data_IF_366492109452
#
_entry.id   IF_366492109452
#
_cell.length_a   1.000
_cell.length_b   1.000
_cell.length_c   1.000
_cell.angle_alpha   90.00
_cell.angle_beta   90.00
_cell.angle_gamma   90.00
#
_symmetry.space_group_name_H-M   'P 1'
#
loop_
_entity.id
_entity.type
_entity.pdbx_description
1 polymer ?
#
# COMPACT_ATOMS: atom_id res chain seq x y z
N UNK A 1 44.11 15.33 14.96
CA UNK A 1 43.55 16.02 14.67
C UNK A 1 42.73 15.54 12.88
N UNK A 2 43.71 15.39 11.79
CA UNK A 2 42.99 14.73 10.73
C UNK A 2 41.91 13.17 10.60
N UNK A 3 42.30 12.50 11.40
CA UNK A 3 41.36 11.03 11.66
C UNK A 3 40.08 11.65 12.21
N UNK A 4 40.24 12.74 13.55
CA UNK A 4 38.81 12.95 13.83
C UNK A 4 37.68 13.51 12.82
N UNK A 5 38.51 14.78 12.32
CA UNK A 5 37.76 15.43 10.57
C UNK A 5 37.27 14.23 9.71
N UNK A 6 37.94 13.11 9.35
CA UNK A 6 37.87 12.05 8.76
C UNK A 6 36.45 10.89 9.44
N UNK A 7 36.44 10.39 10.88
CA UNK A 7 35.99 10.00 11.10
C UNK A 7 34.34 10.82 11.38
N UNK A 8 34.27 12.17 11.39
CA UNK A 8 33.24 12.87 12.07
C UNK A 8 32.30 13.04 10.19
N UNK A 9 33.15 12.81 9.31
CA UNK A 9 32.47 13.13 7.78
C UNK A 9 31.98 11.75 7.37
N UNK A 10 33.05 10.54 7.98
CA UNK A 10 31.89 9.29 7.52
C UNK A 10 30.57 8.69 8.20
N UNK A 11 30.83 9.54 9.27
CA UNK A 11 29.68 9.76 10.42
C UNK A 11 28.27 10.38 9.89
N UNK A 12 28.55 10.89 9.69
CA UNK A 12 27.47 12.48 8.81
C UNK A 12 26.81 11.81 7.11
N UNK A 13 28.07 11.45 6.86
CA UNK A 13 27.35 10.75 5.27
C UNK A 13 26.61 9.17 5.91
N UNK A 14 27.17 8.57 6.64
CA UNK A 14 26.59 6.97 6.99
C UNK A 14 24.77 8.00 7.54
N UNK A 15 24.93 8.83 8.16
CA UNK A 15 23.28 9.36 8.89
C UNK A 15 22.16 10.05 7.77
N UNK A 16 23.27 10.51 6.58
CA UNK A 16 22.51 11.31 5.63
C UNK A 16 22.06 10.33 4.87
N UNK A 17 22.84 8.58 4.54
CA UNK A 17 21.97 7.85 3.82
C UNK A 17 21.41 7.16 4.19
N UNK A 18 21.01 6.89 6.06
CA UNK A 18 20.46 6.18 6.51
C UNK A 18 19.05 6.83 6.17
N UNK A 19 18.89 8.33 6.45
CA UNK A 19 17.69 8.94 6.08
C UNK A 19 16.88 9.00 5.02
N UNK A 20 17.97 9.26 3.98
CA UNK A 20 17.88 8.74 2.61
C UNK A 20 16.97 7.75 2.36
N UNK A 21 17.31 6.27 2.45
CA UNK A 21 16.85 5.04 2.62
C UNK A 21 15.50 5.16 3.10
N UNK A 22 15.80 5.79 4.91
CA UNK A 22 14.33 5.29 5.69
C UNK A 22 12.97 6.70 4.97
N UNK A 23 13.41 7.68 4.34
CA UNK A 23 12.55 8.35 3.54
C UNK A 23 11.74 7.97 2.24
N UNK A 24 12.47 7.15 1.64
CA UNK A 24 11.87 6.26 0.18
C UNK A 24 11.40 5.28 0.61
N UNK A 25 11.66 4.47 2.06
CA UNK A 25 10.24 3.60 2.40
C UNK A 25 9.60 3.94 2.97
N UNK A 26 9.78 4.94 3.40
CA UNK A 26 8.22 5.17 4.22
C UNK A 26 7.19 6.18 3.12
N UNK A 27 7.74 6.39 2.06
CA UNK A 27 6.72 7.12 0.79
C UNK A 27 6.07 5.87 -0.06
N UNK A 28 7.08 4.78 -0.26
CA UNK A 28 6.08 3.51 -0.63
C UNK A 28 4.93 3.53 0.23
N UNK A 29 5.37 3.08 1.45
CA UNK A 29 4.04 2.87 2.74
C UNK A 29 3.12 3.88 2.45
N UNK A 30 3.02 5.27 2.47
CA UNK A 30 2.13 6.32 2.35
C UNK A 30 1.56 5.57 1.01
N UNK A 31 1.82 5.63 -0.12
CA UNK A 31 1.53 6.00 -1.26
C UNK A 31 0.25 3.94 -1.42
N UNK A 32 0.80 3.16 -0.68
CA UNK A 32 -0.04 1.80 -0.46
C UNK A 32 -0.75 2.28 0.63
N UNK A 33 -1.10 2.57 1.78
CA UNK A 33 -1.97 3.01 2.35
C UNK A 33 -3.48 4.07 1.84
N UNK A 34 -2.88 4.77 1.18
CA UNK A 34 -3.74 5.34 0.32
C UNK A 34 -4.46 4.32 -0.93
N UNK A 35 -3.91 3.98 -1.06
CA UNK A 35 -4.36 2.70 -2.85
C UNK A 35 -5.27 1.79 -1.83
N UNK A 36 -4.62 1.33 -1.10
CA UNK A 36 -5.65 0.36 -0.15
C UNK A 36 -6.88 0.96 0.58
N UNK A 37 -7.06 2.38 1.08
CA UNK A 37 -7.68 2.74 1.64
C UNK A 37 -9.59 3.06 0.30
N UNK A 38 -8.50 3.65 -0.98
CA UNK A 38 -9.27 3.75 -1.84
C UNK A 38 -10.16 2.50 -2.17
N UNK A 39 -9.33 1.75 -2.14
CA UNK A 39 -9.65 0.32 -2.80
C UNK A 39 -10.87 -0.33 -1.87
N UNK A 40 -10.34 -0.21 -0.66
CA UNK A 40 -11.47 -0.76 0.46
C UNK A 40 -12.55 -0.01 0.43
N UNK A 41 -12.74 1.49 0.04
CA UNK A 41 -13.90 2.49 0.26
C UNK A 41 -14.75 2.00 -1.14
N UNK A 42 -14.24 1.65 -2.57
CA UNK A 42 -14.97 0.64 -3.29
C UNK A 42 -15.32 0.10 -3.25
N UNK A 43 -14.63 -1.51 -2.75
CA UNK A 43 -15.38 -2.14 -2.39
C UNK A 43 -16.43 -2.30 -1.77
N UNK A 44 -16.51 -1.64 -0.27
CA UNK A 44 -17.75 -1.32 0.48
C UNK A 44 -18.44 -0.74 -0.57
N UNK A 45 -18.74 -0.08 -1.41
CA UNK A 45 -19.78 0.90 -2.37
C UNK A 45 -20.46 0.08 -3.25
N UNK A 46 -19.11 -0.66 -3.77
CA UNK A 46 -19.52 -2.19 -4.57
C UNK A 46 -20.46 -3.10 -3.91
N UNK A 47 -19.99 -3.26 -2.41
CA UNK A 47 -21.18 -4.26 -1.89
C UNK A 47 -22.65 -3.82 -1.45
N UNK A 48 -22.59 -2.33 -1.55
CA UNK A 48 -23.91 -1.38 -0.91
C UNK A 48 -24.24 -1.75 -2.11
N UNK A 49 -24.00 -0.98 -3.66
CA UNK A 49 -25.00 -1.21 -4.67
C UNK A 49 -25.03 -2.30 -4.89
N UNK A 50 -24.20 -3.49 -5.22
CA UNK A 50 -23.81 -5.01 -5.33
C UNK A 50 -25.33 -5.42 -4.72
N UNK A 51 -25.09 -5.69 -3.39
CA UNK A 51 -26.46 -5.88 -2.68
C UNK A 51 -27.87 -5.94 -3.26
N UNK A 52 -28.00 -4.64 -3.91
CA UNK A 52 -29.53 -4.55 -4.29
C UNK A 52 -29.58 -5.15 -5.70
N UNK A 53 -29.03 -5.76 -6.28
CA UNK A 53 -28.45 -6.41 -7.67
C UNK A 53 -28.20 -7.70 -7.23
N UNK A 54 -28.62 -8.15 -6.31
CA UNK A 54 -27.82 -9.59 -5.72
C UNK A 54 -26.56 -10.14 -5.50
N UNK A 55 -25.37 -8.71 -6.31
CA UNK A 55 -24.04 -9.59 -6.64
C UNK A 55 -23.46 -9.06 -4.71
N UNK A 56 -22.50 -9.74 -4.18
CA UNK A 56 -22.00 -9.59 -2.64
C UNK A 56 -20.75 -10.01 -3.03
N UNK A 57 -19.58 -9.17 -2.89
CA UNK A 57 -18.04 -10.02 -2.93
C UNK A 57 -17.84 -9.46 -1.60
N UNK A 58 -16.97 -10.92 -1.19
CA UNK A 58 -16.21 -11.13 0.25
C UNK A 58 -15.52 -10.35 0.64
N UNK A 59 -15.57 -9.79 2.00
CA UNK A 59 -14.25 -8.76 2.38
C UNK A 59 -13.62 -10.04 3.19
N UNK A 60 -13.08 -10.37 2.18
CA UNK A 60 -12.12 -11.33 3.35
C UNK A 60 -10.51 -10.75 3.31
N UNK A 61 -9.71 -11.04 4.41
CA UNK A 61 -8.33 -10.56 5.04
C UNK A 61 -7.64 -10.44 3.51
N UNK A 62 -7.69 -11.76 2.66
CA UNK A 62 -7.32 -11.90 1.34
C UNK A 62 -7.79 -10.83 0.12
N UNK A 63 -8.68 -10.95 -0.13
CA UNK A 63 -9.16 -9.19 -1.14
C UNK A 63 -8.81 -8.04 -0.39
N UNK A 64 -9.26 -7.99 0.95
CA UNK A 64 -8.12 -6.32 1.36
C UNK A 64 -6.73 -6.40 1.16
N UNK A 65 -5.84 -7.35 1.27
CA UNK A 65 -4.48 -7.26 1.26
C UNK A 65 -4.36 -7.29 -0.41
N UNK A 66 -5.16 -8.05 -1.38
CA UNK A 66 -4.78 -8.11 -2.85
C UNK A 66 -5.22 -6.19 -3.14
N UNK A 67 -6.50 -5.99 -2.73
CA UNK A 67 -7.04 -4.54 -3.27
C UNK A 67 -5.42 -3.73 -2.17
N UNK A 68 -5.06 -4.16 -1.43
CA UNK A 68 -4.28 -2.90 -0.45
C UNK A 68 -2.67 -2.86 -1.28
N UNK A 69 -2.46 -3.92 -1.71
CA UNK A 69 -1.40 -3.60 -2.57
C UNK A 69 -1.86 -3.42 -3.85
N UNK A 70 -2.64 -3.59 -4.83
CA UNK A 70 -2.72 -3.13 -5.85
C UNK A 70 -3.81 -1.92 -6.12
N UNK A 71 -4.41 -1.66 -4.83
CA UNK A 71 -5.32 -0.44 -5.13
C UNK A 71 -6.72 -0.97 -6.01
N UNK A 72 -7.00 -0.02 -6.66
CA UNK A 72 -8.51 0.19 -7.68
C UNK A 72 -7.89 -1.15 -8.79
N UNK A 73 -7.04 -1.82 -9.46
CA UNK A 73 -6.75 -3.21 -9.74
C UNK A 73 -7.16 -3.82 -9.32
N UNK A 74 -6.69 -4.32 -7.95
CA UNK A 74 -7.04 -5.32 -6.99
C UNK A 74 -8.52 -5.39 -6.75
N UNK A 75 -9.20 -3.77 -6.86
CA UNK A 75 -10.56 -4.16 -6.58
C UNK A 75 -11.31 -4.89 -7.70
N UNK A 76 -11.01 -4.88 -9.35
CA UNK A 76 -11.44 -5.10 -10.24
C UNK A 76 -11.01 -6.50 -10.56
N UNK A 77 -10.17 -7.00 -9.71
CA UNK A 77 -9.56 -8.49 -9.70
C UNK A 77 -10.33 -9.27 -8.56
N UNK A 78 -10.55 -8.88 -7.70
CA UNK A 78 -11.34 -9.51 -6.81
C UNK A 78 -12.94 -9.46 -7.47
N UNK A 79 -13.63 -8.77 -7.54
CA UNK A 79 -14.73 -8.79 -8.34
C UNK A 79 -14.86 -9.54 -9.51
N UNK A 80 -14.08 -9.84 -10.76
CA UNK A 80 -13.77 -10.63 -11.47
C UNK A 80 -13.71 -12.03 -11.30
N UNK A 81 -12.99 -12.66 -10.27
CA UNK A 81 -12.76 -13.76 -9.76
C UNK A 81 -13.83 -14.03 -8.59
N UNK A 82 -14.74 -13.07 -8.45
CA UNK A 82 -16.60 -13.62 -7.13
C UNK A 82 -17.44 -13.70 -8.48
N UNK A 83 -17.29 -13.20 -9.98
CA UNK A 83 -17.97 -13.30 -11.16
C UNK A 83 -18.01 -14.50 -11.87
N UNK A 84 -16.88 -14.87 -11.67
CA UNK A 84 -15.95 -16.44 -12.70
C UNK A 84 -16.55 -17.94 -11.91
N UNK A 85 -16.48 -17.31 -10.34
CA UNK A 85 -16.66 -18.67 -9.44
C UNK A 85 -18.01 -18.76 -8.99
#
# INVERSE_FOLDING_TARGET
MLTAIITIAIVLLAIFLLFKIFGWSLKMFFKLLVNTIIGGVILILLNLVGGLIGFTVPITILSSLIVGVLGVAGVILVVLYTLLV
#
